data_IF_099696088482
#
_entry.id   IF_099696088482
#
_cell.length_a   1.000
_cell.length_b   1.000
_cell.length_c   1.000
_cell.angle_alpha   90.00
_cell.angle_beta   90.00
_cell.angle_gamma   90.00
#
_symmetry.space_group_name_H-M   'P 1'
#
loop_
_entity.id
_entity.type
_entity.pdbx_description
1 polymer ?
#
# COMPACT_ATOMS: atom_id res chain seq x y z
N UNK A 1 -12.47 11.87 -27.78
CA UNK A 1 -12.98 11.05 -26.71
C UNK A 1 -12.49 10.92 -25.17
N UNK A 2 -13.25 11.31 -24.31
CA UNK A 2 -12.41 11.38 -22.81
C UNK A 2 -12.47 9.45 -22.21
N UNK A 3 -11.01 9.38 -22.55
CA UNK A 3 -11.28 8.17 -22.09
C UNK A 3 -11.76 8.10 -20.21
N UNK A 4 -12.06 7.52 -19.94
CA UNK A 4 -12.52 7.23 -18.39
C UNK A 4 -11.37 6.79 -17.85
N UNK A 5 -10.79 7.85 -17.30
CA UNK A 5 -9.42 8.37 -16.05
C UNK A 5 -9.99 6.92 -15.30
N UNK A 6 -9.53 6.13 -14.63
CA UNK A 6 -9.43 5.73 -13.19
C UNK A 6 -8.86 6.39 -12.46
N UNK A 7 -8.83 6.75 -11.08
CA UNK A 7 -8.18 7.56 -10.15
C UNK A 7 -7.73 6.27 -8.91
N UNK A 8 -6.91 6.89 -8.51
CA UNK A 8 -5.83 6.02 -7.44
C UNK A 8 -5.58 6.53 -6.15
N UNK A 9 -5.66 6.46 -4.83
CA UNK A 9 -4.90 7.17 -4.30
C UNK A 9 -3.39 5.72 -3.55
N UNK A 10 -2.26 6.39 -3.00
CA UNK A 10 -1.03 5.63 -3.39
C UNK A 10 -0.87 5.68 -1.58
N UNK A 11 -0.95 5.09 -0.81
CA UNK A 11 -0.42 5.17 0.89
C UNK A 11 0.67 4.01 1.28
N UNK A 12 1.76 4.46 2.08
CA UNK A 12 3.16 4.03 1.68
C UNK A 12 3.77 4.02 0.79
N UNK A 13 3.67 5.59 -0.23
CA UNK A 13 3.82 5.24 -1.67
C UNK A 13 5.51 5.31 -1.89
N UNK A 14 6.42 5.44 -0.66
CA UNK A 14 8.22 5.43 -0.90
C UNK A 14 8.37 6.54 -1.78
N UNK A 15 9.12 6.07 -2.47
CA UNK A 15 9.42 7.11 -3.69
C UNK A 15 8.57 6.89 -5.08
N UNK A 16 7.42 6.41 -5.07
CA UNK A 16 6.47 6.61 -6.31
C UNK A 16 6.44 5.58 -6.96
N UNK A 17 7.47 4.32 -6.76
CA UNK A 17 7.82 2.98 -8.04
C UNK A 17 6.39 2.59 -8.36
N UNK A 18 5.64 2.45 -6.88
CA UNK A 18 4.33 1.47 -7.98
C UNK A 18 3.03 2.81 -8.16
N UNK A 19 3.10 4.43 -7.72
CA UNK A 19 2.31 5.25 -8.29
C UNK A 19 2.72 5.51 -9.78
N UNK A 20 4.10 5.54 -10.02
CA UNK A 20 4.59 5.35 -11.65
C UNK A 20 4.15 4.42 -12.55
N UNK A 21 4.17 3.04 -11.70
CA UNK A 21 3.73 1.97 -12.85
C UNK A 21 2.36 2.16 -13.10
N UNK A 22 1.29 2.71 -12.34
CA UNK A 22 -0.18 2.96 -12.24
C UNK A 22 -0.15 4.18 -13.52
N UNK A 23 0.43 5.38 -12.96
CA UNK A 23 0.38 6.67 -14.03
C UNK A 23 0.58 6.11 -15.50
N UNK A 24 2.04 4.98 -15.73
CA UNK A 24 2.14 4.70 -16.94
C UNK A 24 1.09 3.52 -18.26
N UNK A 25 0.27 3.25 -16.92
CA UNK A 25 -0.59 2.39 -17.53
C UNK A 25 -2.22 3.56 -17.57
N UNK A 26 -2.16 4.72 -17.44
CA UNK A 26 -3.28 5.75 -17.83
C UNK A 26 -3.76 6.21 -16.41
N UNK A 27 -3.54 5.50 -15.30
CA UNK A 27 -4.50 5.96 -13.93
C UNK A 27 -4.28 7.30 -13.47
N UNK A 28 -4.81 7.77 -13.03
CA UNK A 28 -4.91 9.39 -12.55
C UNK A 28 -4.77 9.38 -11.07
N UNK A 29 -3.68 9.70 -10.28
CA UNK A 29 -3.16 9.83 -9.54
C UNK A 29 -3.60 10.96 -8.65
N UNK A 30 -4.18 10.68 -7.58
CA UNK A 30 -4.95 11.77 -6.83
C UNK A 30 -3.99 12.61 -5.73
N UNK A 31 -3.31 11.34 -4.70
CA UNK A 31 -2.27 12.06 -4.28
C UNK A 31 -1.53 10.66 -3.85
N UNK A 32 -0.88 10.95 -2.50
CA UNK A 32 0.00 9.87 -1.89
C UNK A 32 0.62 10.38 -0.71
N UNK A 33 0.77 8.85 -0.24
CA UNK A 33 0.83 9.39 1.73
C UNK A 33 2.52 8.74 2.10
N UNK A 34 3.26 9.52 2.10
CA UNK A 34 4.87 8.95 2.49
C UNK A 34 5.36 9.92 3.77
N UNK A 35 5.74 9.04 4.84
CA UNK A 35 6.34 9.63 6.17
C UNK A 35 8.19 9.44 6.27
N UNK A 36 8.78 9.02 5.47
CA UNK A 36 10.57 9.40 5.22
C UNK A 36 10.35 10.23 4.40
N UNK A 37 10.91 11.36 5.24
CA UNK A 37 11.47 12.17 4.08
C UNK A 37 12.13 12.71 2.74
N UNK A 38 13.01 11.61 2.92
CA UNK A 38 14.01 11.30 1.58
C UNK A 38 13.12 10.96 0.53
N UNK A 39 12.54 9.99 1.10
CA UNK A 39 11.31 8.91 0.05
C UNK A 39 10.13 9.59 -0.46
N UNK A 40 9.50 10.75 0.16
CA UNK A 40 8.57 11.64 0.05
C UNK A 40 9.10 13.36 -0.94
N UNK A 41 10.84 13.77 -0.50
CA UNK A 41 11.33 13.92 -1.43
C UNK A 41 11.65 14.03 -2.90
N UNK A 42 11.94 12.30 -3.46
CA UNK A 42 11.83 12.07 -4.14
C UNK A 42 10.55 11.90 -5.31
N UNK A 43 9.22 10.95 -4.21
CA UNK A 43 7.88 11.08 -4.90
C UNK A 43 8.06 12.70 -5.50
N UNK A 44 7.94 13.60 -4.85
CA UNK A 44 7.19 14.98 -4.76
C UNK A 44 8.01 15.51 -5.84
N UNK A 45 9.68 15.52 -6.13
CA UNK A 45 10.22 15.91 -7.31
C UNK A 45 9.85 15.39 -8.52
N UNK A 46 9.46 13.90 -8.71
CA UNK A 46 9.89 13.06 -9.68
C UNK A 46 7.94 13.40 -10.64
N UNK A 47 6.85 13.08 -9.15
CA UNK A 47 5.73 12.51 -9.87
C UNK A 47 4.57 13.97 -9.01
N UNK A 48 4.89 14.97 -8.66
CA UNK A 48 4.15 15.97 -7.99
C UNK A 48 4.48 17.25 -7.93
N UNK A 49 5.61 17.93 -8.63
CA UNK A 49 6.24 18.92 -9.27
C UNK A 49 6.34 19.40 -10.46
N UNK A 50 6.04 20.60 -10.93
CA UNK A 50 6.27 20.30 -11.98
C UNK A 50 7.77 21.03 -12.71
N UNK A 51 8.32 20.40 -13.33
CA UNK A 51 9.75 21.19 -14.30
C UNK A 51 9.59 20.66 -15.66
N UNK A 52 11.12 21.16 -16.13
CA UNK A 52 11.91 19.89 -17.17
C UNK A 52 11.96 19.03 -17.21
N UNK A 53 12.78 18.46 -15.17
CA UNK A 53 13.21 16.99 -15.81
C UNK A 53 12.12 16.29 -15.65
N UNK A 54 10.60 16.37 -15.64
CA UNK A 54 9.73 15.48 -15.23
C UNK A 54 8.59 15.95 -16.94
N UNK A 55 8.94 16.91 -17.16
CA UNK A 55 8.05 16.84 -18.69
C UNK A 55 7.74 16.03 -19.39
N UNK A 56 6.07 15.79 -19.53
CA UNK A 56 5.64 14.19 -20.70
C UNK A 56 5.60 12.96 -19.49
N UNK A 57 5.90 13.51 -18.18
CA UNK A 57 5.14 12.46 -16.91
C UNK A 57 4.13 12.75 -16.39
N UNK A 58 3.15 11.90 -16.25
CA UNK A 58 2.07 12.04 -15.68
C UNK A 58 1.99 12.49 -13.89
N UNK A 59 1.69 13.48 -13.55
CA UNK A 59 1.69 13.66 -11.97
C UNK A 59 0.74 13.81 -11.33
N UNK A 60 0.43 13.47 -9.89
CA UNK A 60 -0.65 13.36 -8.78
C UNK A 60 -1.43 14.78 -9.12
N UNK A 61 -2.53 14.88 -9.16
CA UNK A 61 -3.38 15.50 -9.24
C UNK A 61 -4.14 16.03 -7.74
N UNK A 62 -2.49 16.86 -7.14
CA UNK A 62 -2.53 17.00 -5.57
C UNK A 62 -3.80 17.96 -5.21
N UNK A 63 -4.61 17.63 -4.18
CA UNK A 63 -5.59 18.21 -3.74
C UNK A 63 -5.21 19.35 -2.69
N UNK A 64 -5.45 21.02 -2.90
CA UNK A 64 -5.43 21.95 -2.21
C UNK A 64 -5.61 21.58 -0.71
N UNK A 65 -6.25 21.00 -0.24
CA UNK A 65 -6.27 20.83 0.89
C UNK A 65 -5.81 19.51 1.77
N UNK A 66 -4.86 19.14 1.02
CA UNK A 66 -3.27 18.12 1.57
C UNK A 66 -2.29 18.86 1.39
N UNK A 67 -1.39 19.21 2.63
CA UNK A 67 0.00 19.64 2.51
C UNK A 67 0.69 18.65 1.48
N UNK A 68 1.74 18.97 1.16
CA UNK A 68 2.85 18.43 0.45
C UNK A 68 4.16 18.47 1.10
N UNK A 69 3.98 17.34 1.92
CA UNK A 69 4.76 17.12 2.93
C UNK A 69 5.07 16.01 3.48
N UNK A 70 5.57 15.44 3.73
CA UNK A 70 6.14 14.14 4.69
C UNK A 70 4.83 14.15 5.88
N UNK A 71 3.45 12.65 5.78
CA UNK A 71 2.59 12.50 6.20
C UNK A 71 3.16 11.10 7.14
N UNK A 72 2.91 11.09 8.73
CA UNK A 72 2.49 9.74 9.31
C UNK A 72 0.74 9.36 9.12
N UNK A 73 0.92 7.89 8.60
CA UNK A 73 -0.46 7.50 7.69
C UNK A 73 -1.57 7.48 8.87
N UNK A 74 -1.36 7.53 10.59
CA UNK A 74 -2.05 7.50 12.11
C UNK A 74 -2.61 8.72 11.59
N UNK A 75 -1.50 10.28 11.69
CA UNK A 75 -2.31 11.42 11.60
C UNK A 75 -2.89 11.61 10.73
N UNK A 76 -2.65 11.12 9.12
CA UNK A 76 -2.98 11.75 8.17
C UNK A 76 -4.68 11.24 8.20
N UNK A 77 -4.65 9.95 8.57
CA UNK A 77 -6.20 9.69 8.99
C UNK A 77 -7.05 10.25 9.78
N UNK A 78 -6.18 10.21 10.91
CA UNK A 78 -6.96 11.25 12.25
C UNK A 78 -7.39 12.32 11.41
N UNK A 79 -6.50 13.14 10.78
CA UNK A 79 -6.98 15.21 10.70
C UNK A 79 -8.18 15.14 9.46
N UNK A 80 -7.69 13.90 8.68
CA UNK A 80 -7.76 14.24 7.40
C UNK A 80 -9.32 13.49 6.85
N UNK A 81 -9.61 12.72 7.96
CA UNK A 81 -11.29 11.89 8.11
C UNK A 81 -12.00 12.23 7.31
N UNK A 82 -12.90 14.18 7.31
CA UNK A 82 -13.87 14.41 6.92
C UNK A 82 -13.75 14.81 5.59
N UNK A 83 -12.28 15.01 4.77
CA UNK A 83 -11.34 15.34 3.30
C UNK A 83 -11.66 14.34 2.50
N UNK A 84 -11.55 12.92 3.56
CA UNK A 84 -11.80 11.62 2.86
C UNK A 84 -12.67 10.76 2.56
N UNK A 85 -13.96 11.29 3.99
CA UNK A 85 -15.35 10.67 3.43
C UNK A 85 -15.82 11.44 2.28
N UNK A 86 -15.43 12.96 2.00
CA UNK A 86 -16.02 13.69 0.61
C UNK A 86 -15.43 12.66 -0.72
N UNK A 87 -14.46 12.80 -0.52
CA UNK A 87 -13.66 12.09 -1.97
C UNK A 87 -14.64 10.12 -2.07
N UNK A 88 -15.41 10.10 -1.09
CA UNK A 88 -16.25 8.88 -1.55
C UNK A 88 -17.21 8.50 -2.45
N UNK A 89 -16.78 7.68 -3.55
CA UNK A 89 -16.93 6.92 -4.99
C UNK A 89 -16.07 8.09 -6.20
N UNK A 90 -15.34 8.70 -5.63
CA UNK A 90 -14.32 9.68 -6.44
C UNK A 90 -12.85 9.11 -6.77
N UNK A 91 -12.86 7.60 -6.00
CA UNK A 91 -11.68 6.80 -5.92
C UNK A 91 -11.49 6.17 -5.96
N UNK A 92 -11.08 5.29 -7.28
CA UNK A 92 -11.63 3.82 -8.08
C UNK A 92 -10.47 2.68 -7.05
N UNK A 93 -9.24 2.87 -7.18
CA UNK A 93 -8.40 2.24 -6.62
C UNK A 93 -7.83 2.94 -5.14
N UNK A 94 -7.65 2.48 -3.70
CA UNK A 94 -6.89 2.76 -2.72
C UNK A 94 -5.33 1.70 -2.86
N UNK A 95 -4.37 2.34 -3.35
CA UNK A 95 -3.04 1.44 -3.43
C UNK A 95 -2.23 1.72 -2.06
N UNK A 96 -0.92 0.35 -2.10
CA UNK A 96 -0.48 0.79 -0.96
C UNK A 96 0.74 -0.48 -0.21
N UNK A 97 1.79 -0.25 -0.08
CA UNK A 97 2.69 -1.25 0.79
C UNK A 97 3.09 -0.90 1.92
N UNK A 98 2.23 -1.33 2.53
CA UNK A 98 2.29 -0.84 4.77
C UNK A 98 3.34 -1.73 5.04
N UNK A 99 4.23 -1.43 5.45
CA UNK A 99 5.45 -1.96 5.98
C UNK A 99 5.27 -3.08 7.05
N UNK A 100 6.12 -3.99 6.96
CA UNK A 100 5.73 -5.31 7.31
C UNK A 100 7.15 -5.55 7.90
N UNK A 101 7.41 -5.48 8.67
CA UNK A 101 9.07 -5.05 9.22
C UNK A 101 9.43 -5.87 10.94
N UNK A 102 7.82 -6.62 11.08
CA UNK A 102 8.19 -7.94 12.34
C UNK A 102 8.46 -9.09 11.13
N UNK A 103 8.33 -9.56 9.95
CA UNK A 103 8.47 -10.67 9.46
C UNK A 103 9.36 -10.58 8.57
N UNK A 104 9.99 -9.71 7.76
CA UNK A 104 11.00 -9.75 7.02
C UNK A 104 11.99 -11.31 7.56
N UNK A 105 12.85 -11.73 6.89
CA UNK A 105 13.80 -12.69 6.98
C UNK A 105 15.34 -11.76 7.58
N UNK A 106 15.17 -10.65 7.52
CA UNK A 106 16.15 -9.96 7.59
C UNK A 106 15.94 -9.41 9.20
N UNK A 107 15.02 -9.72 9.53
CA UNK A 107 14.01 -8.03 10.96
C UNK A 107 14.57 -9.31 11.99
N UNK A 108 14.74 -8.96 13.08
CA UNK A 108 14.21 -9.86 14.50
C UNK A 108 12.84 -9.49 14.41
N UNK A 109 12.10 -10.85 14.60
CA UNK A 109 11.11 -11.40 14.44
C UNK A 109 10.08 -11.17 16.04
N UNK A 110 10.08 -9.65 15.82
CA UNK A 110 8.94 -9.17 17.15
C UNK A 110 7.98 -8.84 16.72
N UNK A 111 7.26 -10.02 17.08
CA UNK A 111 5.35 -9.54 17.14
C UNK A 111 4.66 -8.97 17.75
N UNK A 112 5.62 -8.05 18.65
CA UNK A 112 5.57 -6.09 19.03
C UNK A 112 5.90 -5.49 18.21
N UNK A 113 6.42 -5.47 16.87
CA UNK A 113 6.23 -4.29 16.52
C UNK A 113 5.37 -3.10 16.15
N UNK A 114 5.17 -1.90 16.53
CA UNK A 114 3.93 -1.23 16.12
C UNK A 114 3.58 -1.01 14.55
N UNK A 115 4.64 -1.35 13.70
CA UNK A 115 4.67 -1.04 12.31
C UNK A 115 3.81 -2.30 12.07
N UNK A 116 3.55 -3.23 12.30
CA UNK A 116 2.50 -4.47 12.08
C UNK A 116 1.51 -3.76 11.91
N UNK A 117 0.75 -3.13 12.75
CA UNK A 117 -0.58 -2.01 12.85
C UNK A 117 -0.81 -1.42 11.78
N UNK A 118 0.14 -1.05 10.78
CA UNK A 118 -0.50 0.47 10.07
C UNK A 118 -1.00 -0.60 8.88
N UNK A 119 -1.03 -1.90 8.04
CA UNK A 119 -2.26 -1.67 7.46
C UNK A 119 -3.47 -1.60 8.16
N UNK A 120 -3.87 -1.33 9.04
CA UNK A 120 -5.12 -1.36 9.40
C UNK A 120 -5.86 0.52 8.97
N UNK A 121 -4.59 1.85 8.83
CA UNK A 121 -4.86 2.62 8.45
C UNK A 121 -5.35 2.44 7.39
N UNK A 122 -4.60 1.96 6.38
CA UNK A 122 -4.97 1.63 5.03
C UNK A 122 -6.45 1.02 5.05
N UNK A 123 -6.86 -0.35 5.81
CA UNK A 123 -8.12 -0.30 5.52
C UNK A 123 -9.25 0.00 6.04
N UNK A 124 -8.83 1.53 7.06
CA UNK A 124 -9.42 2.43 7.60
C UNK A 124 -9.88 3.20 6.23
N UNK A 125 -8.69 4.25 5.46
CA UNK A 125 -8.94 4.45 4.42
C UNK A 125 -9.84 3.94 3.44
N UNK A 126 -9.71 2.33 3.01
CA UNK A 126 -10.51 1.59 2.51
C UNK A 126 -12.20 2.02 3.03
N UNK A 127 -12.38 1.76 4.12
CA UNK A 127 -13.56 1.85 5.12
C UNK A 127 -14.02 3.26 4.65
N UNK A 128 -13.86 4.33 4.95
CA UNK A 128 -13.81 5.52 4.87
C UNK A 128 -14.36 6.10 3.09
N UNK A 129 -13.54 5.55 2.29
CA UNK A 129 -13.61 5.74 0.85
C UNK A 129 -14.75 4.39 0.17
N UNK A 130 -14.63 3.85 0.13
CA UNK A 130 -15.25 2.34 -0.02
C UNK A 130 -14.74 2.22 -1.94
N UNK A 131 -13.32 2.42 -1.95
CA UNK A 131 -13.31 2.11 -3.33
C UNK A 131 -13.24 0.86 -3.93
N UNK A 132 -13.47 1.02 -5.55
CA UNK A 132 -13.82 -0.37 -6.02
C UNK A 132 -12.96 -1.55 -6.06
N UNK A 133 -11.24 -0.90 -5.90
CA UNK A 133 -10.06 -1.45 -5.95
C UNK A 133 -9.48 -1.58 -4.66
N UNK A 134 -8.69 -2.61 -4.22
CA UNK A 134 -7.63 -1.79 -3.18
C UNK A 134 -6.56 -3.01 -3.78
N UNK A 135 -5.64 -2.46 -3.33
CA UNK A 135 -4.61 -3.41 -3.96
C UNK A 135 -3.15 -2.66 -2.55
N UNK A 136 -2.37 -4.16 -2.53
CA UNK A 136 -1.61 -4.36 -1.39
C UNK A 136 -0.50 -4.69 -1.73
N UNK A 137 0.77 -4.10 -1.50
CA UNK A 137 1.90 -5.30 -2.15
C UNK A 137 2.65 -5.43 -0.63
N UNK A 138 3.31 -6.25 -0.62
CA UNK A 138 3.98 -6.60 0.35
C UNK A 138 5.51 -7.85 0.08
N UNK A 139 6.11 -8.25 1.21
CA UNK A 139 7.02 -9.04 1.08
C UNK A 139 6.34 -10.19 1.12
N UNK A 140 6.96 -11.23 0.31
CA UNK A 140 6.79 -12.80 0.45
C UNK A 140 6.55 -13.24 1.80
N UNK A 141 7.55 -13.03 2.82
CA UNK A 141 7.42 -13.11 4.26
C UNK A 141 6.26 -12.99 4.70
N UNK A 142 5.01 -12.18 4.36
CA UNK A 142 3.39 -11.98 4.95
C UNK A 142 2.30 -13.31 4.89
N UNK A 143 2.93 -14.21 4.23
CA UNK A 143 2.21 -15.76 4.22
C UNK A 143 2.34 -15.96 5.04
N UNK A 144 3.49 -16.22 6.21
CA UNK A 144 4.18 -16.90 6.95
C UNK A 144 3.13 -16.54 8.64
N UNK A 145 2.49 -17.74 8.74
CA UNK A 145 2.06 -17.87 10.13
C UNK A 145 3.18 -17.18 11.25
N UNK A 146 2.54 -16.37 12.10
CA UNK A 146 3.47 -15.81 13.39
C UNK A 146 3.64 -17.22 14.49
N UNK A 147 4.59 -17.13 14.62
CA UNK A 147 5.14 -18.50 15.67
C UNK A 147 5.58 -19.41 14.74
N UNK A 148 5.49 -19.54 13.39
CA UNK A 148 6.11 -21.00 12.80
C UNK A 148 7.42 -20.71 12.79
N UNK A 149 8.26 -21.15 13.51
CA UNK A 149 9.53 -21.36 13.71
C UNK A 149 9.39 -23.33 13.36
N UNK A 150 10.58 -23.33 12.08
CA UNK A 150 10.64 -24.78 11.84
C UNK A 150 11.01 -25.64 12.96
N UNK A 151 11.57 -25.27 13.79
CA UNK A 151 11.77 -25.73 14.98
C UNK A 151 11.02 -26.12 16.63
N UNK A 152 9.84 -25.72 15.83
CA UNK A 152 8.56 -25.53 16.91
C UNK A 152 7.28 -26.51 16.85
N UNK A 153 8.02 -27.54 15.75
CA UNK A 153 6.56 -28.71 15.44
C UNK A 153 6.33 -29.51 16.63
N UNK A 154 6.97 -29.42 17.84
CA UNK A 154 6.36 -29.91 19.20
C UNK A 154 5.51 -29.28 20.03
N UNK A 155 4.20 -29.76 19.55
CA UNK A 155 2.79 -29.34 20.91
C UNK A 155 2.91 -28.30 21.02
N UNK A 156 1.96 -27.75 20.07
CA UNK A 156 0.95 -26.71 20.93
C UNK A 156 -0.75 -27.25 20.11
N UNK A 157 -1.42 -27.62 21.09
CA UNK A 157 -3.09 -27.90 20.80
C UNK A 157 -3.17 -26.37 21.08
N UNK A 158 -3.59 -25.72 19.36
CA UNK A 158 -4.18 -24.30 19.67
C UNK A 158 -4.80 -23.85 18.08
N UNK A 159 -5.35 -22.94 17.74
CA UNK A 159 -6.13 -22.83 16.23
C UNK A 159 -4.87 -22.55 15.93
N UNK A 160 -4.30 -22.69 14.71
CA UNK A 160 -3.18 -22.38 13.65
C UNK A 160 -3.32 -20.46 13.94
N UNK A 161 -2.12 -19.76 14.31
CA UNK A 161 -1.64 -18.70 14.07
C UNK A 161 -1.78 -18.36 12.48
N UNK A 162 -2.95 -17.41 12.29
CA UNK A 162 -3.22 -16.87 10.65
C UNK A 162 -1.87 -16.42 10.40
N UNK A 163 -1.61 -16.23 9.15
CA UNK A 163 -0.91 -15.57 8.64
C UNK A 163 -1.54 -13.89 8.19
N UNK A 164 -0.64 -13.20 7.96
CA UNK A 164 -1.05 -11.23 7.84
C UNK A 164 -2.21 -11.31 6.57
N UNK A 165 -1.31 -12.20 5.20
CA UNK A 165 -2.23 -12.54 4.32
C UNK A 165 -3.65 -12.86 4.39
N UNK A 166 -3.55 -13.63 5.36
CA UNK A 166 -4.80 -14.15 5.70
C UNK A 166 -5.63 -13.45 6.52
N UNK A 167 -5.09 -12.92 7.33
CA UNK A 167 -5.63 -11.65 8.20
C UNK A 167 -6.55 -10.25 7.63
N UNK A 168 -5.56 -10.04 6.40
CA UNK A 168 -6.15 -8.99 5.58
C UNK A 168 -7.43 -9.15 4.69
N UNK A 169 -6.80 -10.57 4.27
CA UNK A 169 -7.72 -11.35 3.27
C UNK A 169 -9.19 -11.06 4.12
N UNK A 170 -9.01 -11.81 5.24
CA UNK A 170 -10.47 -12.20 6.50
C UNK A 170 -10.99 -10.29 6.35
N UNK A 171 -10.48 -9.46 6.24
CA UNK A 171 -10.99 -7.92 7.05
C UNK A 171 -11.84 -7.27 5.74
N UNK A 172 -11.09 -7.43 4.70
CA UNK A 172 -11.56 -7.01 3.33
C UNK A 172 -12.38 -7.89 2.62
N UNK A 173 -12.82 -8.91 3.26
CA UNK A 173 -14.44 -10.39 2.59
C UNK A 173 -15.27 -9.50 3.39
N UNK A 174 -14.80 -9.19 4.92
CA UNK A 174 -16.09 -8.46 5.73
C UNK A 174 -16.30 -7.43 5.05
N UNK A 175 -15.41 -6.51 4.53
CA UNK A 175 -15.95 -5.01 3.96
C UNK A 175 -16.49 -5.49 2.58
N UNK A 176 -16.54 -6.40 1.73
CA UNK A 176 -17.78 -7.16 1.05
C UNK A 176 -16.46 -7.03 -0.62
N UNK A 177 -15.07 -7.11 -0.16
CA UNK A 177 -14.37 -7.31 -1.17
C UNK A 177 -14.02 -9.00 -1.64
N UNK A 178 -14.60 -9.33 -2.78
CA UNK A 178 -13.49 -10.21 -3.22
C UNK A 178 -12.26 -10.39 -3.60
N UNK A 179 -11.45 -11.03 -2.79
CA UNK A 179 -10.33 -11.34 -2.22
C UNK A 179 -9.17 -12.15 -3.09
N UNK A 180 -8.76 -11.74 -3.90
CA UNK A 180 -7.37 -12.80 -4.86
C UNK A 180 -5.95 -12.56 -4.04
N UNK A 181 -4.95 -13.43 -3.91
CA UNK A 181 -3.19 -13.19 -3.79
C UNK A 181 -2.54 -13.98 -4.61
N UNK A 182 -1.75 -12.94 -4.55
CA UNK A 182 -0.57 -13.45 -5.70
C UNK A 182 0.90 -13.48 -5.56
N UNK A 183 1.65 -14.03 -5.60
CA UNK A 183 3.17 -14.24 -5.49
C UNK A 183 3.78 -13.95 -6.67
N UNK A 184 4.09 -12.95 -7.24
CA UNK A 184 4.67 -12.31 -8.70
C UNK A 184 6.07 -12.00 -8.08
N UNK A 185 6.95 -12.18 -9.50
CA UNK A 185 8.29 -11.97 -9.68
C UNK A 185 8.91 -10.61 -10.55
N UNK A 186 9.88 -9.74 -10.10
CA UNK A 186 10.11 -8.62 -10.89
C UNK A 186 10.75 -9.06 -12.23
N UNK A 187 11.32 -10.36 -11.99
CA UNK A 187 12.15 -11.30 -13.30
C UNK A 187 10.88 -11.67 -14.49
N UNK A 188 9.60 -12.34 -14.04
CA UNK A 188 8.90 -12.27 -15.03
C UNK A 188 8.30 -11.50 -15.73
N UNK A 189 8.64 -10.35 -15.39
CA UNK A 189 8.29 -8.59 -16.07
C UNK A 189 9.49 -7.79 -16.61
N UNK A 190 10.31 -8.14 -16.88
CA UNK A 190 11.65 -7.96 -17.76
C UNK A 190 12.55 -6.83 -17.04
N UNK A 191 12.40 -7.37 -15.57
CA UNK A 191 13.25 -6.41 -14.57
C UNK A 191 14.72 -7.67 -14.36
N UNK A 192 15.53 -7.23 -14.80
CA UNK A 192 17.04 -8.72 -14.29
C UNK A 192 16.99 -8.81 -12.97
N UNK A 193 16.06 -8.88 -12.17
CA UNK A 193 16.18 -9.06 -10.74
C UNK A 193 15.22 -9.90 -10.02
N UNK A 194 15.77 -10.82 -9.12
CA UNK A 194 15.12 -11.68 -8.66
C UNK A 194 14.09 -11.29 -7.51
N UNK A 195 12.85 -10.82 -7.55
CA UNK A 195 12.43 -9.76 -6.78
C UNK A 195 11.11 -10.56 -6.23
N UNK A 196 10.54 -11.15 -5.53
CA UNK A 196 9.13 -11.97 -5.25
C UNK A 196 8.47 -11.16 -3.77
N UNK A 197 7.26 -10.90 -5.14
CA UNK A 197 6.13 -10.11 -4.27
C UNK A 197 4.86 -10.17 -4.24
N UNK A 198 4.06 -10.04 -3.33
CA UNK A 198 3.06 -10.13 -2.64
C UNK A 198 1.84 -9.59 -2.93
N UNK A 199 0.84 -9.81 -3.52
CA UNK A 199 0.00 -8.89 -4.29
C UNK A 199 -1.64 -9.26 -3.59
N UNK A 200 -2.05 -8.69 -2.66
CA UNK A 200 -3.69 -8.65 -1.78
C UNK A 200 -4.61 -7.85 -2.76
#
# INVERSE_FOLDING_TARGET
MSAFSFSFIDLFSGCGGLSLGLMNVGWRGLFAIEQNPDAFKTLLHNLVEEGEHNAGILRFNWPNWLEKKPHEISEFVRTQRHQLAKMRGEVHLVAGGPPCQGFSFAGKRKGKDPRNGLFKYQLEVVEILQPELVLMENVRGIEIAFGASKKQRKKQQGRPKKSYAHRIREMLEVKGYEVQQHLLKAVDFGVPQFRPRYFT
#
